data_IF_846956114345
#
_entry.id   IF_846956114345
#
_cell.length_a   1.000
_cell.length_b   1.000
_cell.length_c   1.000
_cell.angle_alpha   90.00
_cell.angle_beta   90.00
_cell.angle_gamma   90.00
#
_symmetry.space_group_name_H-M   'P 1'
#
loop_
_entity.id
_entity.type
_entity.pdbx_description
1 polymer ?
#
# COMPACT_ATOMS: atom_id res chain seq x y z
N UNK A 1 3.95 0.68 -5.66
CA UNK A 1 3.57 -0.69 -5.56
C UNK A 1 2.69 -1.17 -4.77
N UNK A 2 2.49 -0.28 -3.93
CA UNK A 2 1.06 -0.60 -2.61
C UNK A 2 -0.21 -0.52 -3.17
N UNK A 3 -0.79 0.01 -4.32
CA UNK A 3 -1.69 0.12 -5.18
C UNK A 3 -1.83 -0.61 -6.22
N UNK A 4 -0.88 -1.85 -6.86
CA UNK A 4 -0.96 -2.67 -7.22
C UNK A 4 -2.20 -4.08 -7.08
N UNK A 5 -2.54 -4.18 -5.87
CA UNK A 5 -3.16 -5.30 -5.25
C UNK A 5 -4.93 -4.76 -5.61
N UNK A 6 -4.62 -3.30 -4.81
CA UNK A 6 -6.30 -2.38 -4.96
C UNK A 6 -6.62 -2.65 -7.14
N UNK A 7 -5.75 -2.03 -7.81
CA UNK A 7 -6.19 -1.68 -8.99
C UNK A 7 -6.09 -2.99 -10.04
N UNK A 8 -6.06 -4.06 -9.70
CA UNK A 8 -6.08 -5.18 -10.41
C UNK A 8 -6.83 -6.26 -9.31
N UNK A 9 -7.22 -6.62 -8.31
CA UNK A 9 -8.25 -7.11 -7.37
C UNK A 9 -9.41 -6.67 -7.05
N UNK A 10 -9.47 -5.45 -6.61
CA UNK A 10 -10.70 -4.27 -7.04
C UNK A 10 -11.65 -4.25 -7.80
N UNK A 11 -13.16 -4.39 -7.55
CA UNK A 11 -13.90 -4.46 -9.01
C UNK A 11 -13.59 -3.20 -10.05
N UNK A 12 -14.20 -3.15 -10.81
CA UNK A 12 -13.71 -2.03 -12.05
C UNK A 12 -14.30 -0.60 -11.87
N UNK A 13 -15.48 -0.48 -11.12
CA UNK A 13 -16.34 0.59 -10.46
C UNK A 13 -16.21 0.80 -9.28
N UNK A 14 -15.33 0.01 -8.33
CA UNK A 14 -15.02 0.25 -7.13
C UNK A 14 -14.99 1.49 -6.47
N UNK A 15 -15.76 2.27 -5.35
CA UNK A 15 -14.65 3.12 -4.82
C UNK A 15 -13.27 3.29 -4.44
N UNK A 16 -12.93 2.30 -3.78
CA UNK A 16 -11.38 2.11 -4.24
C UNK A 16 -10.16 2.39 -5.35
N UNK A 17 -11.01 1.93 -6.04
CA UNK A 17 -10.45 1.97 -7.58
C UNK A 17 -10.32 2.82 -8.08
N UNK A 18 -11.63 3.39 -7.94
CA UNK A 18 -11.83 4.42 -8.37
C UNK A 18 -11.30 6.36 -8.12
N UNK A 19 -11.10 5.68 -6.58
CA UNK A 19 -10.33 6.96 -5.87
C UNK A 19 -9.02 6.75 -6.30
N UNK A 20 -8.24 5.70 -6.47
CA UNK A 20 -6.85 5.27 -6.87
C UNK A 20 -6.45 6.10 -8.30
N UNK A 21 -7.47 5.45 -8.78
CA UNK A 21 -7.58 6.24 -10.29
C UNK A 21 -7.57 8.02 -10.28
N UNK A 22 -8.13 8.46 -9.85
CA UNK A 22 -8.57 9.73 -9.73
C UNK A 22 -7.00 10.12 -9.37
N UNK A 23 -6.45 9.91 -7.93
CA UNK A 23 -5.46 10.24 -7.66
C UNK A 23 -4.13 10.44 -8.28
N UNK A 24 -3.80 9.03 -9.05
CA UNK A 24 -3.78 8.65 -10.33
C UNK A 24 -3.46 9.94 -11.43
N UNK A 25 -4.55 9.95 -11.97
CA UNK A 25 -5.12 10.82 -13.03
C UNK A 25 -4.45 12.38 -12.68
N UNK A 26 -4.78 13.27 -11.60
CA UNK A 26 -4.28 14.21 -10.88
C UNK A 26 -2.68 14.25 -11.40
N UNK A 27 -2.17 13.26 -10.56
CA UNK A 27 -0.45 13.32 -10.64
C UNK A 27 0.23 13.28 -11.90
N UNK A 28 -0.60 12.57 -12.90
CA UNK A 28 -0.08 12.53 -14.34
C UNK A 28 -0.44 14.15 -15.04
N UNK A 29 -1.84 14.46 -14.77
CA UNK A 29 -2.01 15.51 -15.47
C UNK A 29 -0.68 16.81 -14.81
N UNK A 30 -0.56 16.71 -13.73
CA UNK A 30 0.55 17.43 -13.38
C UNK A 30 2.22 17.03 -13.81
N UNK A 31 2.12 15.98 -13.33
CA UNK A 31 3.90 15.80 -14.02
C UNK A 31 3.90 15.69 -15.53
N UNK A 32 2.90 15.54 -16.49
CA UNK A 32 3.37 16.24 -17.71
C UNK A 32 3.45 17.00 -18.59
N UNK A 33 2.65 17.99 -17.20
CA UNK A 33 2.55 19.69 -17.76
C UNK A 33 3.62 20.42 -16.99
N UNK A 34 4.11 20.09 -15.90
CA UNK A 34 5.32 20.62 -14.97
C UNK A 34 6.72 20.71 -15.76
N UNK A 35 6.72 18.49 -16.27
CA UNK A 35 7.86 18.61 -17.17
C UNK A 35 7.63 19.16 -18.65
N UNK A 36 7.15 19.15 -19.10
CA UNK A 36 7.15 19.78 -20.45
C UNK A 36 7.83 20.62 -20.97
N UNK A 37 8.32 21.26 -20.26
CA UNK A 37 9.40 22.60 -20.37
C UNK A 37 10.65 22.13 -20.60
N UNK A 38 10.94 20.79 -19.68
CA UNK A 38 12.06 20.14 -19.75
C UNK A 38 12.49 19.42 -20.19
N UNK A 39 11.33 18.33 -20.69
CA UNK A 39 11.34 16.74 -21.43
C UNK A 39 10.09 17.01 -22.34
N UNK A 40 10.47 17.63 -23.17
CA UNK A 40 9.05 18.66 -24.57
C UNK A 40 8.83 17.08 -24.72
N UNK A 41 9.93 16.17 -25.23
CA UNK A 41 9.24 15.21 -26.25
C UNK A 41 9.02 13.84 -25.56
N UNK A 42 9.36 13.54 -24.25
CA UNK A 42 8.17 12.72 -23.37
C UNK A 42 7.06 13.07 -22.72
N UNK A 43 6.82 14.24 -22.45
CA UNK A 43 5.82 15.16 -22.42
C UNK A 43 5.13 14.81 -23.11
N UNK A 44 5.34 15.20 -24.14
CA UNK A 44 4.27 15.07 -25.61
C UNK A 44 3.74 13.80 -25.97
N UNK A 45 4.37 12.90 -26.49
CA UNK A 45 4.55 11.86 -26.28
C UNK A 45 3.72 10.81 -25.36
N UNK A 46 3.81 10.94 -24.20
CA UNK A 46 3.23 10.58 -23.09
C UNK A 46 1.18 11.42 -23.06
N UNK A 47 1.51 12.59 -22.56
CA UNK A 47 0.13 13.33 -23.03
C UNK A 47 -0.67 12.53 -24.18
N UNK A 48 -0.38 12.34 -25.34
CA UNK A 48 -1.24 11.65 -26.47
C UNK A 48 -1.44 10.06 -26.40
N UNK A 49 -0.98 9.64 -25.29
CA UNK A 49 -1.47 8.43 -24.60
C UNK A 49 -2.38 8.41 -23.32
N UNK A 50 -2.94 9.18 -22.90
CA UNK A 50 -3.52 9.89 -21.65
C UNK A 50 -4.63 10.02 -21.90
N UNK A 51 -5.97 8.91 -21.29
CA UNK A 51 -7.23 9.24 -21.34
C UNK A 51 -7.49 10.49 -20.80
N UNK A 52 -8.86 10.99 -21.70
CA UNK A 52 -9.84 12.13 -21.39
C UNK A 52 -9.80 13.31 -22.35
N UNK A 53 -10.53 14.00 -22.43
CA UNK A 53 -10.44 15.24 -23.12
C UNK A 53 -9.34 16.38 -23.12
N UNK A 54 -8.89 16.94 -23.55
CA UNK A 54 -7.78 17.49 -23.71
C UNK A 54 -7.21 18.68 -24.64
N UNK A 55 -6.59 19.03 -24.86
CA UNK A 55 -5.88 19.95 -25.93
C UNK A 55 -4.72 18.82 -26.63
N UNK A 56 -4.55 19.19 -28.12
CA UNK A 56 -3.88 18.27 -28.99
C UNK A 56 -2.55 18.01 -28.27
N UNK A 57 -2.29 18.99 -27.78
CA UNK A 57 -0.73 19.06 -27.30
C UNK A 57 -0.24 19.44 -26.01
N UNK A 58 0.65 19.05 -25.51
CA UNK A 58 1.04 19.32 -23.77
C UNK A 58 1.03 21.04 -24.09
N UNK A 59 1.84 21.47 -24.56
CA UNK A 59 2.14 23.05 -25.16
C UNK A 59 1.24 23.62 -25.15
N UNK A 60 -0.14 23.73 -25.52
CA UNK A 60 -1.46 24.08 -25.23
C UNK A 60 -2.12 24.21 -24.24
N UNK A 61 -1.15 23.74 -22.82
CA UNK A 61 -1.94 23.17 -21.18
C UNK A 61 -1.47 24.36 -20.95
N UNK A 62 -2.17 25.03 -19.49
CA UNK A 62 -1.46 25.40 -18.63
C UNK A 62 -1.06 24.63 -17.41
N UNK A 63 -0.11 25.37 -16.69
CA UNK A 63 -0.12 24.53 -15.49
C UNK A 63 -1.23 24.27 -14.42
N UNK A 64 -0.68 23.11 -14.17
CA UNK A 64 -1.53 22.26 -13.62
C UNK A 64 -2.18 23.04 -11.43
N UNK A 65 -3.49 23.31 -11.53
CA UNK A 65 -3.30 23.88 -10.39
C UNK A 65 -4.21 22.77 -9.58
N UNK A 66 -5.13 21.97 -9.82
CA UNK A 66 -5.96 21.41 -9.04
C UNK A 66 -5.32 20.12 -7.99
N UNK A 67 -3.73 20.39 -7.93
CA UNK A 67 -3.23 19.25 -6.90
C UNK A 67 -3.07 20.25 -5.64
N UNK A 68 -4.31 20.55 -4.96
CA UNK A 68 -4.04 21.17 -3.71
C UNK A 68 -3.21 20.16 -2.91
N UNK A 69 -2.33 21.04 -2.16
CA UNK A 69 -2.03 20.55 -0.78
C UNK A 69 -2.62 19.92 0.31
N UNK A 70 -2.63 19.19 0.94
CA UNK A 70 -3.31 18.55 2.14
C UNK A 70 -3.65 19.83 3.17
N UNK A 71 -4.99 19.66 3.46
CA UNK A 71 -4.89 21.53 4.50
C UNK A 71 -4.33 21.51 5.69
N UNK A 72 -3.17 20.12 5.88
CA UNK A 72 -2.64 20.31 7.35
C UNK A 72 -3.60 19.93 8.85
N UNK A 73 -4.79 19.49 8.73
CA UNK A 73 -5.53 19.23 9.88
C UNK A 73 -6.02 18.01 9.53
N UNK A 74 -5.45 17.17 8.61
CA UNK A 74 -6.22 15.68 7.87
C UNK A 74 -5.43 14.61 9.36
N UNK A 75 -6.11 14.13 10.20
CA UNK A 75 -5.49 12.83 10.91
C UNK A 75 -4.62 12.37 10.49
N UNK A 76 -4.71 11.78 8.86
CA UNK A 76 -3.72 10.71 7.72
C UNK A 76 -3.03 11.83 7.06
N UNK A 77 -2.61 12.97 7.86
CA UNK A 77 -1.86 14.19 6.93
C UNK A 77 -0.21 13.70 6.67
N UNK A 78 0.47 14.61 6.13
CA UNK A 78 2.00 13.97 5.77
C UNK A 78 2.65 14.08 6.88
N UNK A 79 2.30 14.26 8.38
CA UNK A 79 2.89 13.88 9.22
C UNK A 79 2.78 12.51 9.87
N UNK A 80 1.89 11.76 9.44
CA UNK A 80 1.51 10.26 9.61
C UNK A 80 2.15 9.24 8.49
N UNK A 81 1.93 10.08 7.42
CA UNK A 81 2.29 8.77 6.60
C UNK A 81 4.11 8.99 6.51
N UNK A 82 4.38 10.14 6.86
CA UNK A 82 6.26 9.93 7.00
C UNK A 82 6.84 9.75 8.18
N UNK A 83 5.94 9.06 9.18
CA UNK A 83 5.93 7.95 10.36
C UNK A 83 5.60 6.60 9.74
N UNK A 84 4.85 6.30 8.91
CA UNK A 84 4.81 5.21 8.21
C UNK A 84 5.45 4.06 7.10
N UNK A 85 6.17 5.68 6.64
CA UNK A 85 7.62 5.20 5.59
C UNK A 85 8.40 4.98 6.61
N UNK A 86 8.90 5.45 7.58
CA UNK A 86 9.98 5.64 8.38
C UNK A 86 10.07 4.03 9.42
N UNK A 87 8.86 3.34 9.64
CA UNK A 87 8.00 2.11 10.04
C UNK A 87 8.56 0.85 9.06
N UNK A 88 8.34 1.59 7.27
CA UNK A 88 8.19 0.63 6.92
C UNK A 88 9.98 0.64 6.40
N UNK A 89 10.74 1.48 6.69
CA UNK A 89 12.27 1.77 6.62
C UNK A 89 12.64 0.16 7.72
N UNK A 90 12.02 0.23 8.63
CA UNK A 90 12.24 -0.94 9.31
C UNK A 90 12.17 -2.41 9.54
N UNK A 91 10.87 -2.36 8.71
CA UNK A 91 10.36 -3.37 8.10
C UNK A 91 11.09 -3.80 6.85
N UNK A 92 11.55 -3.44 5.85
CA UNK A 92 11.93 -3.56 4.91
C UNK A 92 13.76 -4.68 5.08
N UNK A 93 14.64 -3.85 5.66
CA UNK A 93 15.85 -5.09 5.68
C UNK A 93 15.29 -6.16 6.19
N UNK A 94 14.23 -6.81 7.55
CA UNK A 94 13.86 -7.89 8.19
C UNK A 94 13.45 -8.70 6.87
N UNK A 95 12.94 -8.18 6.16
CA UNK A 95 11.99 -9.06 4.91
C UNK A 95 13.08 -9.17 3.54
N UNK A 96 14.32 -8.46 3.52
CA UNK A 96 15.03 -8.72 2.92
C UNK A 96 16.29 -9.49 3.12
N UNK A 97 16.66 -10.13 4.56
CA UNK A 97 17.12 -11.27 5.48
C UNK A 97 16.41 -12.18 4.80
N UNK A 98 15.16 -12.39 5.09
CA UNK A 98 14.09 -13.54 4.80
C UNK A 98 14.51 -14.38 3.57
N UNK A 99 14.34 -13.06 2.45
CA UNK A 99 14.31 -13.34 0.96
C UNK A 99 15.93 -13.75 0.88
N UNK A 100 16.94 -13.18 1.69
CA UNK A 100 18.35 -13.88 1.40
C UNK A 100 18.54 -15.25 1.24
N UNK A 101 17.88 -15.34 2.69
CA UNK A 101 17.93 -16.82 3.38
C UNK A 101 16.90 -17.86 2.48
N UNK A 102 16.12 -17.59 1.48
CA UNK A 102 15.36 -18.32 0.82
C UNK A 102 14.14 -18.71 1.38
N UNK A 103 13.79 -18.28 2.77
CA UNK A 103 12.77 -18.45 3.38
C UNK A 103 11.30 -17.89 2.74
N UNK A 104 11.50 -17.20 2.23
CA UNK A 104 10.21 -16.00 1.30
C UNK A 104 11.11 -15.82 -0.17
N UNK A 105 10.14 -15.95 -1.36
CA UNK A 105 10.51 -15.20 -2.45
C UNK A 105 9.76 -13.72 -2.99
N UNK A 106 8.42 -12.98 -1.98
CA UNK A 106 8.31 -12.29 -1.93
C UNK A 106 7.37 -11.50 -0.35
N UNK A 107 7.54 -10.19 -0.45
CA UNK A 107 7.38 -9.34 0.45
C UNK A 107 5.45 -10.67 1.10
N UNK A 108 4.48 -10.67 -0.24
CA UNK A 108 3.23 -11.08 0.68
C UNK A 108 3.14 -12.28 1.12
N UNK A 109 4.62 -13.32 0.71
CA UNK A 109 4.80 -14.86 1.56
C UNK A 109 5.23 -14.45 3.10
N UNK A 110 5.22 -13.32 3.38
CA UNK A 110 5.20 -13.20 4.74
C UNK A 110 4.39 -12.11 5.47
N UNK A 111 4.09 -12.16 6.92
CA UNK A 111 3.64 -12.00 7.88
C UNK A 111 4.43 -10.94 8.61
N UNK A 112 4.17 -9.96 9.58
CA UNK A 112 5.29 -9.02 10.27
C UNK A 112 3.74 -8.68 11.06
N UNK A 113 4.97 -8.60 12.17
CA UNK A 113 4.37 -8.75 13.63
C UNK A 113 5.57 -7.40 14.33
N UNK A 114 4.55 -5.72 14.43
CA UNK A 114 5.32 -4.90 14.90
C UNK A 114 4.47 -4.81 16.59
N UNK A 115 6.00 -4.88 17.33
CA UNK A 115 6.15 -4.15 19.14
C UNK A 115 6.08 -2.77 18.85
N UNK A 116 4.93 -2.18 19.19
CA UNK A 116 5.02 -0.70 18.97
C UNK A 116 4.81 0.06 20.77
N UNK A 117 5.50 0.92 21.00
CA UNK A 117 4.85 1.67 22.27
C UNK A 117 3.83 2.54 22.10
N UNK A 118 2.91 2.69 23.14
CA UNK A 118 1.64 3.22 23.28
C UNK A 118 1.32 4.34 21.65
N UNK A 119 2.32 5.29 21.76
CA UNK A 119 1.43 6.60 20.78
C UNK A 119 1.84 5.70 19.83
N UNK A 120 3.20 5.23 18.97
CA UNK A 120 2.83 4.49 17.83
C UNK A 120 2.21 3.27 17.40
N UNK A 121 1.56 2.96 18.28
CA UNK A 121 0.21 1.92 18.22
C UNK A 121 -0.91 2.79 18.36
N UNK A 122 -1.17 3.67 18.85
CA UNK A 122 -2.60 4.02 18.78
C UNK A 122 -2.44 4.72 17.44
N UNK A 123 -1.50 5.45 16.66
CA UNK A 123 -1.44 5.82 15.42
C UNK A 123 -1.37 4.98 14.14
N UNK A 124 -0.91 3.53 14.28
CA UNK A 124 -0.88 2.67 13.36
C UNK A 124 -2.51 2.09 13.16
N UNK A 125 -2.69 2.02 14.19
CA UNK A 125 -4.29 1.03 14.72
C UNK A 125 -5.20 2.02 13.62
N UNK A 126 -5.05 3.55 13.51
CA UNK A 126 -6.25 4.00 12.25
C UNK A 126 -6.15 3.37 10.94
N UNK A 127 -5.18 2.59 10.35
CA UNK A 127 -4.83 1.74 9.76
C UNK A 127 -5.93 0.44 9.74
N UNK A 128 -5.83 -0.45 10.79
CA UNK A 128 -5.87 -1.40 11.00
C UNK A 128 -5.85 -2.22 9.97
N UNK A 129 -6.06 -3.09 9.52
CA UNK A 129 -6.25 -4.50 8.98
C UNK A 129 -5.11 -3.67 7.43
N UNK A 130 -5.50 -2.85 6.97
CA UNK A 130 -4.81 -2.07 5.86
C UNK A 130 -3.60 -1.62 5.71
N UNK A 131 -2.78 -2.09 6.70
CA UNK A 131 -0.95 -2.12 7.53
C UNK A 131 -0.66 -2.66 6.50
N UNK A 132 -0.82 -4.39 6.43
CA UNK A 132 -0.89 -5.37 5.59
C UNK A 132 -0.29 -4.85 4.18
N UNK A 133 -1.13 -3.96 3.30
CA UNK A 133 -1.42 -3.68 2.64
C UNK A 133 0.14 -1.95 2.12
N UNK A 134 0.29 -1.30 3.03
CA UNK A 134 1.34 -0.89 2.99
C UNK A 134 2.59 -1.27 2.81
N UNK A 135 3.11 -2.44 3.73
CA UNK A 135 3.60 -3.25 4.14
C UNK A 135 4.08 -4.04 2.43
N UNK A 136 3.21 -4.53 1.78
CA UNK A 136 2.89 -5.06 0.56
C UNK A 136 3.04 -6.81 1.22
N UNK A 137 2.62 -7.17 2.75
CA UNK A 137 2.53 -8.52 3.31
C UNK A 137 1.38 -9.20 3.44
N UNK A 138 1.42 -10.34 3.76
CA UNK A 138 0.08 -11.10 3.77
C UNK A 138 -0.50 -10.50 5.04
N UNK A 139 0.40 -10.32 6.64
CA UNK A 139 -0.20 -9.98 7.58
C UNK A 139 0.44 -8.45 8.42
N UNK A 140 -0.08 -7.84 9.01
CA UNK A 140 0.98 -7.09 9.82
C UNK A 140 -0.08 -6.65 10.86
N UNK A 141 0.49 -6.96 11.83
CA UNK A 141 -0.15 -7.40 13.20
C UNK A 141 0.74 -6.53 13.99
N UNK A 142 -0.31 -5.41 15.29
CA UNK A 142 0.71 -4.41 15.91
C UNK A 142 0.16 -5.09 17.52
N UNK A 143 0.95 -4.91 18.22
CA UNK A 143 1.35 -5.36 19.34
C UNK A 143 2.04 -4.23 20.56
N UNK A 144 1.25 -4.51 21.64
CA UNK A 144 2.38 -3.76 22.39
C UNK A 144 3.61 -3.62 23.16
N UNK A 145 4.21 -2.41 22.80
CA UNK A 145 6.22 -2.71 23.57
C UNK A 145 5.92 -3.53 24.31
N UNK A 146 5.27 -3.68 25.39
CA UNK A 146 5.35 -4.96 26.64
C UNK A 146 5.62 -5.97 26.74
N UNK A 147 4.60 -6.46 25.38
CA UNK A 147 4.44 -8.20 24.78
C UNK A 147 5.49 -8.34 23.56
N UNK A 148 6.61 -7.73 23.50
CA UNK A 148 7.80 -8.14 22.76
C UNK A 148 8.45 -9.32 23.48
N UNK A 149 8.99 -9.99 22.13
CA UNK A 149 10.24 -10.86 22.69
C UNK A 149 11.24 -10.56 23.35
N UNK A 150 11.90 -11.20 24.01
CA UNK A 150 13.01 -10.81 24.42
C UNK A 150 14.14 -11.18 23.28
N UNK A 151 14.18 -11.71 22.85
CA UNK A 151 15.21 -11.87 21.32
C UNK A 151 15.07 -10.94 20.18
N UNK A 152 14.06 -10.17 20.06
CA UNK A 152 13.55 -9.06 19.33
C UNK A 152 14.64 -7.45 19.93
N UNK A 153 15.23 -7.25 18.86
CA UNK A 153 15.88 -5.69 19.17
C UNK A 153 15.28 -4.74 18.84
N UNK A 154 14.70 -4.00 20.01
CA UNK A 154 13.97 -2.60 19.86
C UNK A 154 14.94 -1.45 18.93
N UNK A 155 14.24 -0.73 18.47
CA UNK A 155 15.09 0.17 17.21
C UNK A 155 14.11 1.85 17.39
N UNK A 156 14.64 2.32 17.63
CA UNK A 156 14.15 4.29 17.94
C UNK A 156 14.22 5.05 16.71
N UNK A 157 12.73 5.00 16.09
CA UNK A 157 12.88 5.97 14.63
C UNK A 157 12.69 7.22 15.23
N UNK A 158 13.26 7.78 13.89
CA UNK A 158 14.08 9.70 13.52
C UNK A 158 12.79 10.32 14.53
N UNK A 159 11.72 9.88 14.74
CA UNK A 159 10.22 10.74 15.20
C UNK A 159 10.45 10.59 16.98
N UNK A 160 11.37 10.25 16.84
CA UNK A 160 11.73 9.33 18.79
C UNK A 160 10.73 8.50 19.17
N UNK A 161 10.03 7.53 18.47
CA UNK A 161 8.95 6.29 19.00
C UNK A 161 9.77 5.22 18.61
N UNK A 162 9.33 4.33 19.68
CA UNK A 162 10.19 2.86 19.29
C UNK A 162 9.28 1.95 19.12
N UNK A 163 9.59 0.94 17.96
CA UNK A 163 9.28 -0.39 17.80
C UNK A 163 10.43 -1.38 17.79
N UNK A 164 9.90 -2.73 17.78
CA UNK A 164 10.57 -3.73 17.81
C UNK A 164 9.76 -4.80 15.87
N UNK A 165 10.68 -5.41 15.32
CA UNK A 165 9.71 -5.68 14.17
C UNK A 165 10.44 -7.61 14.07
N UNK A 166 8.78 -7.85 14.29
CA UNK A 166 9.14 -9.76 13.53
C UNK A 166 8.60 -9.59 12.60
N UNK A 167 9.48 -10.55 11.61
CA UNK A 167 9.13 -11.20 10.31
C UNK A 167 9.19 -12.49 10.05
N UNK A 168 8.10 -13.52 9.23
CA UNK A 168 8.43 -14.84 9.25
C UNK A 168 6.99 -14.83 7.92
N UNK A 169 7.96 -15.99 7.36
CA UNK A 169 6.82 -16.42 6.32
C UNK A 169 5.48 -16.98 6.49
N UNK A 170 4.38 -16.43 5.64
CA UNK A 170 3.35 -17.04 6.46
C UNK A 170 2.83 -18.47 6.26
N UNK A 171 2.48 -19.28 7.25
CA UNK A 171 1.90 -20.98 7.05
C UNK A 171 0.41 -20.86 6.23
N UNK A 172 -0.30 -19.61 5.87
CA UNK A 172 -1.76 -20.15 5.27
C UNK A 172 -1.25 -20.51 3.88
N UNK A 173 -2.22 -20.57 2.71
CA UNK A 173 -1.99 -20.82 1.38
C UNK A 173 -2.41 -19.67 0.64
N UNK A 174 -1.42 -19.53 -0.56
CA UNK A 174 -1.41 -18.49 -1.32
C UNK A 174 -2.72 -18.41 -2.20
N UNK A 175 -3.61 -17.49 -1.98
CA UNK A 175 -4.40 -17.13 -3.12
C UNK A 175 -3.99 -16.80 -4.35
N UNK A 176 -4.28 -17.73 -5.07
CA UNK A 176 -3.84 -17.11 -7.11
C UNK A 176 -4.29 -16.10 -7.85
N UNK A 177 -5.37 -15.18 -7.01
CA UNK A 177 -5.75 -13.94 -8.01
C UNK A 177 -4.90 -13.04 -7.24
N UNK A 178 -4.48 -12.76 -5.81
CA UNK A 178 -4.11 -11.28 -5.07
C UNK A 178 -2.64 -11.90 -4.41
N UNK A 179 -2.44 -13.11 -4.47
CA UNK A 179 -1.22 -13.55 -4.12
C UNK A 179 -0.73 -13.98 -2.34
N UNK A 180 -1.84 -12.85 -1.78
CA UNK A 180 -1.49 -13.16 -0.13
C UNK A 180 -2.34 -14.51 0.16
N UNK A 181 -1.18 -14.57 1.37
CA UNK A 181 -1.98 -15.91 1.85
C UNK A 181 -2.47 -15.62 3.22
N UNK A 182 -3.47 -16.16 3.19
CA UNK A 182 -4.88 -16.39 3.82
C UNK A 182 -5.17 -17.96 4.33
N UNK A 183 -6.03 -17.87 5.66
CA UNK A 183 -6.27 -19.33 6.34
C UNK A 183 -7.78 -19.49 5.57
N UNK A 184 -8.67 -18.89 4.63
CA UNK A 184 -9.72 -18.93 3.82
C UNK A 184 -9.31 -19.32 2.69
N UNK A 185 -8.05 -19.51 2.21
CA UNK A 185 -8.23 -20.35 0.85
C UNK A 185 -8.57 -22.17 0.96
N UNK A 186 -9.19 -22.32 0.02
CA UNK A 186 -9.08 -24.12 0.01
C UNK A 186 -10.85 -23.70 0.85
N UNK A 187 -11.03 -22.93 1.50
CA UNK A 187 -13.00 -23.17 2.35
C UNK A 187 -13.47 -23.01 1.75
N UNK A 188 -14.27 -22.63 0.40
CA UNK A 188 -15.11 -22.48 -0.77
C UNK A 188 -15.14 -23.27 -2.17
N UNK A 189 -16.37 -24.44 -1.65
CA UNK A 189 -16.40 -24.63 -3.21
C UNK A 189 -16.10 -24.64 -4.53
N UNK A 190 -16.69 -23.49 -4.76
CA UNK A 190 -16.48 -22.95 -6.05
C UNK A 190 -15.41 -22.16 -6.45
N UNK A 191 -14.85 -22.24 -5.21
CA UNK A 191 -13.35 -20.78 -5.28
C UNK A 191 -12.62 -21.54 -4.45
N UNK A 192 -11.56 -22.75 -5.20
CA UNK A 192 -10.72 -23.54 -4.01
C UNK A 192 -9.55 -22.70 -3.85
N UNK A 193 -9.02 -22.10 -5.16
CA UNK A 193 -7.95 -21.41 -5.03
C UNK A 193 -7.74 -19.77 -4.64
N UNK A 194 -8.83 -19.20 -4.05
CA UNK A 194 -8.85 -18.05 -4.01
C UNK A 194 -9.19 -17.97 -2.64
N UNK A 195 -9.11 -16.26 -2.17
CA UNK A 195 -9.50 -16.23 -0.74
C UNK A 195 -10.72 -15.58 -0.53
N UNK A 196 -11.38 -15.31 0.65
CA UNK A 196 -12.35 -15.05 0.79
C UNK A 196 -12.72 -13.18 0.30
N UNK A 197 -11.47 -12.53 0.29
CA UNK A 197 -11.60 -11.20 -0.21
C UNK A 197 -11.72 -10.85 -1.77
N UNK A 198 -11.00 -11.93 -2.62
CA UNK A 198 -11.25 -12.12 -3.91
C UNK A 198 -12.51 -12.68 -4.38
N UNK A 199 -13.28 -13.50 -3.34
CA UNK A 199 -14.75 -13.97 -3.76
C UNK A 199 -15.38 -12.69 -3.93
N UNK A 200 -15.06 -12.18 -3.06
CA UNK A 200 -15.96 -10.46 -2.77
C UNK A 200 -15.67 -9.86 -3.68
N UNK A 201 -14.70 -9.48 -4.32
CA UNK A 201 -13.92 -8.99 -5.60
C UNK A 201 -15.11 -9.43 -6.63
N UNK A 202 -15.30 -10.47 -6.68
CA UNK A 202 -15.25 -10.97 -8.11
C UNK A 202 -17.23 -11.40 -8.17
N UNK A 203 -17.68 -11.90 -7.12
CA UNK A 203 -19.02 -12.03 -6.91
C UNK A 203 -19.84 -11.81 -6.13
N UNK A 204 -18.93 -10.98 -5.12
CA UNK A 204 -20.35 -10.09 -3.78
C UNK A 204 -19.89 -8.47 -4.19
N UNK A 205 -20.34 -7.68 -3.30
CA UNK A 205 -20.33 -5.92 -3.48
C UNK A 205 -19.02 -5.56 -3.78
N UNK A 206 -17.85 -6.34 -3.70
CA UNK A 206 -16.68 -5.77 -3.49
C UNK A 206 -16.46 -5.12 -2.27
N UNK A 207 -14.40 -5.39 -1.86
CA UNK A 207 -14.43 -5.00 -0.74
C UNK A 207 -14.06 -4.04 -0.66
N UNK A 208 -14.59 -3.02 0.73
CA UNK A 208 -14.14 -1.57 1.11
C UNK A 208 -13.12 -1.54 1.70
N UNK A 209 -12.15 -0.50 0.72
CA UNK A 209 -10.88 0.09 1.08
C UNK A 209 -11.00 1.33 1.73
N UNK A 210 -10.45 2.20 3.01
CA UNK A 210 -10.44 3.43 2.78
C UNK A 210 -8.84 4.10 2.44
N UNK A 211 -7.71 3.72 3.38
CA UNK A 211 -6.24 4.25 3.35
C UNK A 211 -5.45 3.49 1.91
N UNK A 212 -5.33 2.28 2.32
CA UNK A 212 -4.54 1.36 0.88
C UNK A 212 -4.86 0.29 0.70
#
# INVERSE_FOLDING_TARGET
DVIKDRQYTCKTESHARRSTQTALHHVLEALLRWMAPILSFTAEEAWQQTPGERPDSVFFSQWYEKLEPPSGQDAMGAAFWQILLQVREAVGPKLEALRNEKIIGSSLDAEVDLYCDDELLALLEQLGDELRFAFITSYARMHPLADKPEALETQTLENGRTLAVSVAASEHQKCVRCWHHREEVGSHADHPEICGRCIENIEGEGEVRRYA
#
